data_IF_894414404984
#
_entry.id   IF_894414404984
#
_cell.length_a   1.000
_cell.length_b   1.000
_cell.length_c   1.000
_cell.angle_alpha   90.00
_cell.angle_beta   90.00
_cell.angle_gamma   90.00
#
_symmetry.space_group_name_H-M   'P 1'
#
loop_
_entity.id
_entity.type
_entity.pdbx_description
1 polymer ?
#
# COMPACT_ATOMS: atom_id res chain seq x y z
N UNK A 1 26.75 -0.98 -17.96
CA UNK A 1 25.47 -0.56 -17.64
C UNK A 1 24.88 -1.92 -18.46
N UNK A 2 24.01 -2.67 -16.95
CA UNK A 2 22.93 -3.60 -16.85
C UNK A 2 21.43 -3.53 -16.42
N UNK A 3 21.13 -4.10 -17.57
CA UNK A 3 19.68 -3.83 -17.82
C UNK A 3 18.61 -4.79 -16.69
N UNK A 4 18.20 -4.39 -15.45
CA UNK A 4 17.85 -5.09 -14.63
C UNK A 4 16.31 -5.38 -14.65
N UNK A 5 15.76 -6.23 -14.80
CA UNK A 5 14.03 -6.55 -15.01
C UNK A 5 13.59 -6.71 -13.71
N UNK A 6 12.53 -5.98 -13.00
CA UNK A 6 12.21 -5.95 -11.75
C UNK A 6 10.34 -6.23 -11.77
N UNK A 7 10.28 -7.32 -10.91
CA UNK A 7 8.47 -7.61 -10.92
C UNK A 7 8.23 -6.41 -9.93
N UNK A 8 8.27 -4.81 -10.27
CA UNK A 8 7.85 -3.54 -9.25
C UNK A 8 6.57 -3.92 -10.03
N UNK A 9 5.49 -3.03 -9.13
CA UNK A 9 4.04 -3.24 -9.60
C UNK A 9 3.28 -4.34 -9.79
N UNK A 10 3.50 -5.33 -10.13
CA UNK A 10 2.74 -6.60 -10.50
C UNK A 10 1.42 -6.65 -9.30
N UNK A 11 1.76 -6.22 -8.20
CA UNK A 11 0.82 -6.50 -7.47
C UNK A 11 -0.28 -5.76 -7.42
N UNK A 12 0.08 -4.22 -7.30
CA UNK A 12 -0.37 -2.94 -7.13
C UNK A 12 -1.66 -3.06 -9.12
N UNK A 13 -1.18 -3.94 -9.90
CA UNK A 13 -1.72 -4.27 -11.25
C UNK A 13 -2.74 -5.32 -11.47
N UNK A 14 -2.46 -6.15 -10.79
CA UNK A 14 -2.78 -7.89 -10.99
C UNK A 14 -3.76 -8.39 -10.04
N UNK A 15 -3.29 -8.08 -8.66
CA UNK A 15 -3.74 -8.40 -7.33
C UNK A 15 -4.84 -6.77 -7.39
N UNK A 16 -6.22 -7.74 -6.85
CA UNK A 16 -6.57 -6.37 -6.46
C UNK A 16 -6.61 -5.69 -5.16
N UNK A 17 -6.65 -4.50 -5.15
CA UNK A 17 -6.49 -3.94 -4.06
C UNK A 17 -7.75 -3.76 -3.12
N UNK A 18 -7.24 -4.18 -1.56
CA UNK A 18 -8.10 -4.65 -0.67
C UNK A 18 -9.80 -4.23 -0.58
N UNK A 19 -9.68 -2.64 -0.64
CA UNK A 19 -10.76 -1.80 -0.51
C UNK A 19 -11.64 -1.97 -2.14
N UNK A 20 -11.10 -2.72 -2.77
CA UNK A 20 -12.21 -3.31 -4.05
C UNK A 20 -13.51 -4.62 -3.48
N UNK A 21 -13.27 -4.58 -2.37
CA UNK A 21 -14.62 -5.67 -1.96
C UNK A 21 -15.55 -4.79 -1.11
N UNK A 22 -15.07 -3.28 -1.30
CA UNK A 22 -16.56 -2.37 -0.83
C UNK A 22 -17.18 -2.71 -2.35
N UNK A 23 -16.88 -2.73 -3.47
CA UNK A 23 -17.24 -2.50 -5.03
C UNK A 23 -17.93 -3.56 -4.93
N UNK A 24 -17.50 -5.08 -4.89
CA UNK A 24 -18.29 -6.12 -5.04
C UNK A 24 -19.07 -5.95 -3.69
N UNK A 25 -19.50 -5.32 -2.46
CA UNK A 25 -20.70 -5.08 -1.88
C UNK A 25 -21.54 -4.59 -2.75
N UNK A 26 -21.35 -3.50 -3.73
CA UNK A 26 -22.01 -2.42 -3.93
C UNK A 26 -22.92 -3.07 -5.34
N UNK A 27 -22.01 -4.20 -5.87
CA UNK A 27 -22.61 -4.96 -6.49
C UNK A 27 -23.46 -5.86 -6.42
N UNK A 28 -23.86 -6.56 -5.40
CA UNK A 28 -24.46 -7.06 -4.49
C UNK A 28 -23.53 -8.81 -4.63
N UNK A 29 -22.39 -8.73 -5.12
CA UNK A 29 -21.23 -10.13 -5.44
C UNK A 29 -21.17 -10.60 -4.18
N UNK A 30 -21.51 -10.85 -3.22
CA UNK A 30 -20.97 -11.06 -1.33
C UNK A 30 -20.51 -11.95 -1.77
N UNK A 31 -20.94 -13.52 -2.60
CA UNK A 31 -20.75 -14.76 -2.81
C UNK A 31 -19.15 -14.57 -3.11
N UNK A 32 -18.41 -13.72 -3.52
CA UNK A 32 -17.16 -13.61 -3.79
C UNK A 32 -16.12 -13.09 -2.80
N UNK A 33 -16.59 -12.67 -1.35
CA UNK A 33 -16.01 -12.00 -0.27
C UNK A 33 -15.51 -13.25 0.38
N UNK A 34 -16.14 -14.24 0.48
CA UNK A 34 -15.79 -15.43 1.33
C UNK A 34 -14.42 -16.15 0.97
N UNK A 35 -14.25 -16.47 0.21
CA UNK A 35 -12.47 -16.65 -0.16
C UNK A 35 -11.37 -15.73 0.10
N UNK A 36 -11.65 -14.92 -0.35
CA UNK A 36 -10.83 -13.64 -0.26
C UNK A 36 -10.16 -13.38 1.52
N UNK A 37 -11.27 -13.49 2.56
CA UNK A 37 -11.61 -13.03 3.89
C UNK A 37 -11.46 -14.33 4.52
N UNK A 38 -11.40 -15.54 4.19
CA UNK A 38 -10.47 -16.68 4.60
C UNK A 38 -9.43 -17.17 3.85
N UNK A 39 -8.93 -16.69 3.33
CA UNK A 39 -7.38 -16.58 2.58
C UNK A 39 -6.83 -15.34 3.79
N UNK A 40 -7.06 -14.48 3.87
CA UNK A 40 -6.15 -13.43 4.61
C UNK A 40 -6.63 -14.13 6.28
N UNK A 41 -7.48 -15.00 7.12
CA UNK A 41 -7.45 -15.26 8.02
C UNK A 41 -6.41 -16.66 8.27
N UNK A 42 -6.25 -17.37 6.58
CA UNK A 42 -4.83 -18.27 6.84
C UNK A 42 -3.68 -17.45 6.66
N UNK A 43 -3.84 -16.34 6.72
CA UNK A 43 -2.38 -15.54 6.28
C UNK A 43 -1.84 -15.18 7.01
N UNK A 44 -2.61 -15.00 8.47
CA UNK A 44 -2.43 -14.36 9.66
C UNK A 44 -1.94 -15.78 10.23
N UNK A 45 -2.51 -16.84 10.32
CA UNK A 45 -2.23 -18.16 11.04
C UNK A 45 -3.33 -18.50 11.80
N UNK A 46 -3.11 -19.61 12.94
CA UNK A 46 -4.14 -19.55 13.55
C UNK A 46 -4.45 -18.99 14.72
N UNK A 47 -5.39 -18.08 15.07
CA UNK A 47 -5.75 -17.68 16.32
C UNK A 47 -6.88 -17.77 16.69
N UNK A 48 -7.45 -17.36 18.03
CA UNK A 48 -8.86 -17.41 18.30
C UNK A 48 -9.89 -16.44 17.34
N UNK A 49 -9.15 -15.12 16.83
CA UNK A 49 -9.83 -13.93 16.36
C UNK A 49 -9.75 -14.45 14.89
N UNK A 50 -8.77 -15.29 14.45
CA UNK A 50 -9.21 -15.83 12.54
C UNK A 50 -10.53 -16.25 12.62
N UNK A 51 -11.27 -16.69 13.40
CA UNK A 51 -12.93 -17.57 13.27
C UNK A 51 -13.96 -16.01 12.45
N UNK A 52 -13.33 -14.43 13.62
CA UNK A 52 -14.47 -13.35 13.18
C UNK A 52 -13.62 -12.62 11.68
N UNK A 53 -12.44 -12.85 11.49
CA UNK A 53 -12.17 -12.15 9.85
C UNK A 53 -13.17 -11.81 8.80
N UNK A 54 -13.41 -12.92 8.45
CA UNK A 54 -14.77 -12.90 7.45
C UNK A 54 -15.61 -11.88 7.27
N UNK A 55 -16.05 -11.81 9.40
CA UNK A 55 -17.28 -10.84 9.74
C UNK A 55 -16.57 -9.46 9.63
N UNK A 56 -15.28 -9.26 10.30
CA UNK A 56 -14.60 -7.91 10.34
C UNK A 56 -14.47 -7.58 9.15
N UNK A 57 -14.09 -8.16 8.41
CA UNK A 57 -13.82 -7.59 7.04
C UNK A 57 -14.98 -7.33 6.11
N UNK A 58 -16.22 -8.01 6.16
CA UNK A 58 -17.53 -7.58 5.68
C UNK A 58 -18.16 -6.38 6.56
N UNK A 59 -17.95 -6.23 7.47
CA UNK A 59 -18.39 -4.75 8.52
C UNK A 59 -17.20 -3.89 8.13
N UNK A 60 -15.96 -3.63 7.46
CA UNK A 60 -15.11 -2.50 6.82
C UNK A 60 -15.69 -2.39 5.52
N UNK A 61 -15.48 -3.24 4.80
CA UNK A 61 -16.01 -3.49 3.14
C UNK A 61 -17.28 -2.56 3.63
N UNK A 62 -18.54 -2.81 3.74
CA UNK A 62 -19.81 -2.58 4.57
C UNK A 62 -19.75 -1.08 4.91
N UNK A 63 -18.46 -0.69 5.50
CA UNK A 63 -18.72 0.59 6.35
C UNK A 63 -18.25 1.82 4.97
N UNK A 64 -17.25 1.82 4.56
CA UNK A 64 -16.44 1.81 3.07
C UNK A 64 -17.26 2.16 2.27
N UNK A 65 -18.17 0.90 2.03
CA UNK A 65 -19.35 1.35 0.71
C UNK A 65 -20.44 2.28 1.32
N UNK A 66 -20.84 2.58 2.18
CA UNK A 66 -21.62 3.77 3.02
C UNK A 66 -20.85 4.52 3.00
N UNK A 67 -19.93 5.48 3.14
CA UNK A 67 -19.29 6.31 3.42
C UNK A 67 -19.10 7.39 1.97
N UNK A 68 -19.62 8.67 2.00
CA UNK A 68 -19.30 9.04 1.06
C UNK A 68 -18.19 9.54 1.19
N UNK A 69 -17.34 10.13 -0.55
CA UNK A 69 -16.21 10.43 -0.49
C UNK A 69 -15.51 11.68 0.75
N UNK A 70 -16.66 12.36 0.62
CA UNK A 70 -16.77 14.01 1.36
C UNK A 70 -16.47 13.86 2.98
N UNK A 71 -16.88 12.71 3.31
CA UNK A 71 -16.99 12.18 4.70
C UNK A 71 -15.47 11.34 5.12
N UNK A 72 -15.33 10.35 4.37
CA UNK A 72 -14.20 9.79 4.47
C UNK A 72 -12.93 10.70 4.08
N UNK A 73 -12.75 11.89 3.23
CA UNK A 73 -11.61 12.84 3.58
C UNK A 73 -11.83 13.92 4.99
N UNK A 74 -12.86 14.17 5.66
CA UNK A 74 -12.94 14.83 6.34
C UNK A 74 -12.93 13.89 7.79
N UNK A 75 -13.44 12.69 8.01
CA UNK A 75 -12.76 11.59 8.68
C UNK A 75 -11.18 11.71 8.45
N UNK A 76 -10.44 11.51 7.61
CA UNK A 76 -8.95 11.81 7.43
C UNK A 76 -8.16 13.19 8.16
N UNK A 77 -8.73 14.00 7.85
CA UNK A 77 -8.43 15.39 8.58
C UNK A 77 -8.86 15.48 9.73
N UNK A 78 -10.32 15.24 10.70
CA UNK A 78 -9.92 15.50 11.89
C UNK A 78 -9.05 14.31 12.51
N UNK A 79 -8.77 12.98 12.27
CA UNK A 79 -7.65 11.97 12.35
C UNK A 79 -6.35 12.30 12.60
N UNK A 80 -5.96 13.64 11.35
CA UNK A 80 -4.83 14.28 11.22
C UNK A 80 -4.54 15.14 12.65
N UNK A 81 -5.33 15.95 12.78
CA UNK A 81 -5.30 17.11 13.71
C UNK A 81 -5.60 16.51 15.22
N UNK A 82 -5.98 15.33 15.79
CA UNK A 82 -6.00 14.41 16.33
C UNK A 82 -4.62 13.68 16.69
N UNK A 83 -3.94 13.69 15.77
CA UNK A 83 -2.36 13.08 15.81
C UNK A 83 -3.08 11.26 15.89
N UNK A 84 -3.99 11.04 15.34
CA UNK A 84 -4.58 9.57 15.37
C UNK A 84 -3.83 8.81 14.03
N UNK A 85 -2.48 8.78 14.26
CA UNK A 85 -2.20 7.81 13.01
C UNK A 85 -1.72 6.17 12.75
N UNK A 86 -2.08 6.12 11.40
CA UNK A 86 -2.38 4.32 11.22
C UNK A 86 -1.42 3.29 12.31
N UNK A 87 -0.27 3.65 12.44
CA UNK A 87 0.64 2.91 12.99
C UNK A 87 0.35 2.69 14.57
N UNK A 88 -0.38 2.98 15.23
CA UNK A 88 -1.00 2.66 16.62
C UNK A 88 -1.57 1.67 16.96
N UNK A 89 -2.33 0.84 15.75
CA UNK A 89 -2.87 -0.24 15.74
C UNK A 89 -1.87 -1.18 14.36
N UNK A 90 -0.89 -0.90 14.06
CA UNK A 90 -0.15 -1.95 12.82
C UNK A 90 0.72 -2.43 13.99
N UNK A 91 1.49 -1.57 14.61
CA UNK A 91 2.61 -1.75 15.28
C UNK A 91 2.13 -2.63 16.64
N UNK A 92 1.13 -2.77 16.82
CA UNK A 92 0.32 -3.60 18.22
C UNK A 92 -0.25 -4.97 17.14
N UNK A 93 -0.68 -5.33 16.11
CA UNK A 93 -1.15 -6.46 15.45
C UNK A 93 -0.65 -6.60 13.61
N UNK A 94 0.67 -6.85 13.87
CA UNK A 94 1.16 -6.67 12.26
C UNK A 94 1.11 -7.66 11.03
N UNK A 95 -0.47 -7.97 10.96
CA UNK A 95 -1.16 -8.95 10.18
C UNK A 95 -1.38 -8.40 8.60
N UNK A 96 -1.85 -9.32 7.50
CA UNK A 96 -2.12 -9.31 6.42
C UNK A 96 -3.86 -8.79 6.84
N UNK A 97 -4.01 -9.35 7.95
CA UNK A 97 -5.46 -8.94 7.93
C UNK A 97 -5.77 -7.16 8.36
N UNK A 98 -4.71 -6.51 9.10
CA UNK A 98 -4.63 -5.31 10.04
C UNK A 98 -4.25 -4.71 8.68
N UNK A 99 -3.61 -4.97 7.74
CA UNK A 99 -2.85 -4.28 6.75
C UNK A 99 -4.55 -3.90 5.91
N UNK A 100 -5.07 -5.43 5.94
CA UNK A 100 -6.16 -5.18 4.77
C UNK A 100 -7.72 -4.32 5.19
N UNK A 101 -7.77 -4.50 6.78
CA UNK A 101 -8.45 -3.46 7.38
C UNK A 101 -7.53 -1.92 7.26
N UNK A 102 -6.98 -2.08 7.14
CA UNK A 102 -6.47 -0.64 7.30
C UNK A 102 -6.88 -0.12 5.99
N UNK A 103 -6.75 -0.75 5.01
CA UNK A 103 -6.87 -0.46 3.52
C UNK A 103 -8.43 0.03 3.20
N UNK A 104 -9.53 -0.60 4.16
CA UNK A 104 -10.69 -0.66 3.90
C UNK A 104 -11.50 0.96 4.35
N UNK A 105 -10.38 2.09 4.06
CA UNK A 105 -10.88 3.28 4.29
C UNK A 105 -10.78 4.20 2.90
N UNK A 106 -11.55 5.41 2.90
CA UNK A 106 -11.42 6.15 1.70
C UNK A 106 -9.80 7.13 2.17
N UNK A 107 -9.15 7.61 2.90
CA UNK A 107 -7.96 8.19 3.14
C UNK A 107 -7.38 7.72 4.61
N UNK A 108 -6.41 7.96 4.45
CA UNK A 108 -5.80 7.58 5.89
C UNK A 108 -4.80 8.46 6.23
N UNK A 109 -4.64 9.11 7.35
CA UNK A 109 -2.89 9.87 7.14
C UNK A 109 -1.59 8.36 7.68
N UNK A 110 -0.66 8.68 6.84
CA UNK A 110 -0.03 7.54 6.54
C UNK A 110 1.36 7.60 7.71
N UNK A 111 2.17 6.67 8.23
CA UNK A 111 3.06 7.14 9.13
C UNK A 111 4.21 8.28 9.13
N UNK A 112 4.40 9.08 7.84
CA UNK A 112 5.41 10.37 7.83
C UNK A 112 4.09 11.35 8.09
N UNK A 113 3.21 11.30 8.23
CA UNK A 113 2.27 12.59 8.31
C UNK A 113 2.71 12.52 10.27
N UNK A 114 3.07 11.94 10.74
CA UNK A 114 4.01 12.08 12.48
C UNK A 114 5.06 12.85 12.05
N UNK A 115 5.63 12.98 10.70
CA UNK A 115 7.10 13.90 11.03
C UNK A 115 6.53 15.35 10.57
N UNK A 116 4.89 15.61 10.49
CA UNK A 116 4.75 17.10 10.06
C UNK A 116 4.44 17.91 11.60
N UNK A 117 5.23 19.19 11.45
CA UNK A 117 4.82 19.63 12.63
C UNK A 117 3.36 20.26 12.51
N UNK A 118 3.47 20.76 13.57
CA UNK A 118 1.79 20.87 13.99
C UNK A 118 0.88 22.35 13.16
N UNK A 119 1.89 23.16 12.35
CA UNK A 119 1.18 24.39 11.65
C UNK A 119 0.88 23.06 10.21
N UNK A 120 2.18 22.44 10.05
CA UNK A 120 2.02 21.91 8.76
C UNK A 120 0.80 20.73 8.72
N UNK A 121 0.45 20.11 9.87
CA UNK A 121 -0.44 19.36 10.12
C UNK A 121 -1.77 20.19 10.12
N UNK A 122 -2.33 21.17 10.45
CA UNK A 122 -3.14 21.91 10.40
C UNK A 122 -3.42 22.39 8.52
N UNK A 123 -2.90 22.68 8.22
CA UNK A 123 -2.51 23.79 6.68
C UNK A 123 -3.01 22.27 5.72
N UNK A 124 -2.56 21.08 6.28
CA UNK A 124 -2.83 19.86 5.16
C UNK A 124 -4.25 19.14 5.82
N UNK A 125 -4.98 19.62 6.91
CA UNK A 125 -6.17 19.16 7.66
C UNK A 125 -6.78 20.26 7.00
N UNK A 126 -6.67 21.63 6.40
CA UNK A 126 -7.39 22.55 5.93
C UNK A 126 -7.71 22.27 4.16
N UNK A 127 -6.46 21.77 3.85
CA UNK A 127 -6.52 21.27 2.20
C UNK A 127 -7.36 20.41 2.19
N UNK A 128 -7.67 19.39 2.87
CA UNK A 128 -8.28 17.87 3.09
C UNK A 128 -9.85 18.39 2.75
N UNK A 129 -10.16 19.28 3.81
CA UNK A 129 -11.89 19.84 3.67
C UNK A 129 -12.00 20.85 2.33
N UNK A 130 -11.33 21.20 2.17
CA UNK A 130 -11.17 22.08 0.82
C UNK A 130 -11.14 21.19 -0.42
N UNK A 131 -10.78 19.91 0.11
CA UNK A 131 -10.66 18.97 -1.28
C UNK A 131 -12.09 17.99 -1.24
N UNK A 132 -12.56 17.95 0.27
CA UNK A 132 -13.73 17.23 0.34
C UNK A 132 -15.16 17.26 0.00
N UNK A 133 -14.55 19.18 -0.33
CA UNK A 133 -15.85 20.08 -0.61
C UNK A 133 -16.15 20.60 -2.37
N UNK A 134 -14.80 19.91 -3.07
CA UNK A 134 -14.26 19.96 -4.70
C UNK A 134 -15.54 18.97 -5.41
N UNK A 135 -16.14 19.16 -6.45
CA UNK A 135 -17.12 18.25 -7.31
C UNK A 135 -16.44 17.15 -7.15
N UNK A 136 -16.56 15.69 -7.37
CA UNK A 136 -15.52 14.49 -7.49
C UNK A 136 -16.26 13.60 -8.08
N UNK A 137 -15.99 13.17 -9.45
CA UNK A 137 -16.00 12.35 -10.31
C UNK A 137 -17.05 11.66 -9.64
N UNK A 138 -17.96 10.72 -9.53
CA UNK A 138 -18.63 9.65 -9.08
C UNK A 138 -17.88 8.11 -9.19
N UNK A 139 -16.70 8.15 -8.49
CA UNK A 139 -15.87 6.89 -8.50
C UNK A 139 -16.06 6.31 -7.45
N UNK A 140 -16.29 4.70 -7.39
CA UNK A 140 -16.48 3.56 -6.42
C UNK A 140 -15.43 3.54 -5.70
N UNK A 141 -15.54 3.20 -4.41
CA UNK A 141 -14.58 3.62 -3.30
C UNK A 141 -13.17 2.37 -3.69
N UNK A 142 -13.58 1.57 -4.06
CA UNK A 142 -12.52 0.65 -4.21
C UNK A 142 -11.60 0.58 -5.68
N UNK A 143 -11.88 1.28 -6.10
CA UNK A 143 -11.79 1.84 -6.99
C UNK A 143 -10.78 3.23 -7.15
N UNK A 144 -11.20 4.15 -6.93
CA UNK A 144 -10.22 5.20 -6.43
C UNK A 144 -9.24 5.07 -5.63
N UNK A 145 -9.40 3.59 -4.30
CA UNK A 145 -8.17 3.52 -3.55
C UNK A 145 -6.97 2.51 -4.36
N UNK A 146 -7.00 1.71 -5.65
CA UNK A 146 -6.62 1.04 -6.14
C UNK A 146 -5.74 1.96 -6.72
N UNK A 147 -6.43 3.04 -7.53
CA UNK A 147 -5.95 3.66 -8.49
C UNK A 147 -4.66 4.85 -7.69
N UNK A 148 -5.02 5.12 -6.49
CA UNK A 148 -4.13 6.07 -5.76
C UNK A 148 -3.31 5.55 -4.96
N UNK A 149 -2.99 3.91 -4.69
CA UNK A 149 -2.00 2.74 -4.31
C UNK A 149 -1.50 2.78 -5.33
N UNK A 150 -1.48 2.79 -6.62
CA UNK A 150 -1.12 2.28 -8.06
C UNK A 150 -0.25 3.31 -7.84
N UNK A 151 -0.74 4.96 -8.04
CA UNK A 151 0.58 6.03 -8.17
C UNK A 151 0.72 6.43 -7.23
N UNK A 152 0.92 6.33 -6.28
CA UNK A 152 2.01 6.30 -5.36
C UNK A 152 2.86 5.34 -5.45
N UNK A 153 2.51 3.87 -5.43
CA UNK A 153 3.81 3.70 -5.78
C UNK A 153 4.53 3.47 -7.31
N UNK A 154 4.15 3.74 -7.84
CA UNK A 154 4.54 4.60 -9.46
C UNK A 154 5.58 5.87 -8.60
N UNK A 155 5.28 6.84 -8.25
CA UNK A 155 5.90 7.68 -8.03
C UNK A 155 6.72 7.22 -7.27
N UNK A 156 6.94 6.32 -6.19
CA UNK A 156 8.35 6.04 -5.19
C UNK A 156 9.30 5.11 -6.38
N UNK A 157 8.60 4.54 -7.12
CA UNK A 157 9.32 3.95 -8.15
C UNK A 157 10.11 4.16 -8.76
N UNK A 158 9.83 5.66 -9.52
CA UNK A 158 10.14 6.50 -10.19
C UNK A 158 11.06 7.66 -9.55
N UNK A 159 11.37 7.69 -7.97
CA UNK A 159 12.47 8.54 -7.45
C UNK A 159 13.48 6.72 -6.72
N UNK A 160 13.23 5.67 -7.21
CA UNK A 160 14.06 4.70 -7.32
C UNK A 160 14.59 4.68 -8.38
N UNK A 161 13.99 4.64 -9.65
CA UNK A 161 14.86 5.00 -10.55
C UNK A 161 15.52 5.79 -10.79
N UNK A 162 15.77 7.24 -11.07
CA UNK A 162 16.36 8.05 -10.69
C UNK A 162 17.85 8.19 -9.68
N UNK A 163 17.23 7.60 -8.40
CA UNK A 163 18.50 7.11 -7.82
C UNK A 163 19.71 5.92 -8.05
N UNK A 164 19.27 4.74 -8.84
CA UNK A 164 19.61 3.71 -9.42
C UNK A 164 20.53 4.67 -10.62
N UNK A 165 19.99 5.11 -11.78
CA UNK A 165 20.57 5.84 -12.43
C UNK A 165 21.55 6.31 -11.98
N UNK A 166 21.92 7.11 -11.24
CA UNK A 166 23.71 7.71 -10.54
C UNK A 166 24.65 6.42 -10.34
N UNK A 167 24.16 5.20 -10.05
CA UNK A 167 24.96 4.57 -10.48
C UNK A 167 25.06 3.36 -11.50
N UNK A 168 24.98 3.71 -12.38
CA UNK A 168 24.70 3.77 -14.00
C UNK A 168 23.98 2.18 -13.84
N UNK A 169 23.05 2.10 -13.15
CA UNK A 169 21.87 1.24 -13.20
C UNK A 169 20.99 1.50 -13.98
N UNK A 170 19.95 0.83 -14.86
CA UNK A 170 19.25 0.64 -15.73
C UNK A 170 17.72 -0.48 -14.73
N UNK A 171 16.77 0.56 -14.20
CA UNK A 171 15.81 -0.30 -13.66
C UNK A 171 14.85 -0.32 -14.64
N UNK A 172 14.10 -1.89 -15.25
CA UNK A 172 13.02 -1.52 -16.13
C UNK A 172 11.29 -2.40 -15.37
N UNK A 173 10.75 -1.95 -14.78
CA UNK A 173 9.17 -2.12 -14.31
C UNK A 173 8.52 -2.51 -15.16
N UNK A 174 8.63 -3.40 -15.95
CA UNK A 174 7.31 -3.50 -17.06
C UNK A 174 6.43 -3.58 -16.21
N UNK A 175 5.88 -3.71 -15.72
CA UNK A 175 4.15 -3.77 -15.25
C UNK A 175 3.74 -2.62 -14.68
N UNK A 176 3.91 -1.21 -14.84
CA UNK A 176 4.21 -0.32 -14.68
C UNK A 176 4.06 0.79 -16.20
N UNK A 177 4.50 -0.24 -17.09
CA UNK A 177 3.95 0.20 -18.45
C UNK A 177 2.31 0.80 -18.38
N UNK A 178 1.53 1.33 -19.24
CA UNK A 178 0.32 1.85 -19.65
C UNK A 178 -0.55 1.23 -20.10
N UNK A 179 0.31 0.27 -21.05
CA UNK A 179 -0.50 -0.98 -21.50
C UNK A 179 -1.22 -2.04 -20.63
N UNK A 180 0.33 -2.28 -20.21
CA UNK A 180 -0.09 -3.63 -18.91
C UNK A 180 -0.99 -2.59 -17.89
N UNK A 181 -0.73 -1.90 -17.69
CA UNK A 181 -1.67 -0.70 -16.31
C UNK A 181 -3.16 -1.21 -17.34
N UNK A 182 -3.35 -1.09 -18.50
CA UNK A 182 -4.96 -1.15 -18.69
C UNK A 182 -5.44 -2.34 -19.35
N UNK A 183 -4.42 -3.03 -19.77
CA UNK A 183 -4.80 -5.11 -19.97
C UNK A 183 -5.41 -5.16 -18.67
N UNK A 184 -4.42 -4.99 -17.77
CA UNK A 184 -4.51 -5.42 -16.20
C UNK A 184 -5.80 -5.30 -15.54
N UNK A 185 -6.00 -3.73 -16.05
CA UNK A 185 -7.67 -3.09 -15.33
C UNK A 185 -8.67 -3.64 -16.26
N UNK A 186 -8.63 -4.27 -17.52
CA UNK A 186 -9.43 -4.73 -17.91
C UNK A 186 -10.22 -6.26 -17.40
N UNK A 187 -9.07 -6.67 -17.12
CA UNK A 187 -9.32 -8.04 -15.80
C UNK A 187 -10.55 -7.97 -14.83
N UNK A 188 -11.79 -8.69 -14.80
CA UNK A 188 -12.70 -9.04 -14.26
C UNK A 188 -11.96 -8.84 -12.55
N UNK A 189 -12.71 -7.68 -11.32
CA UNK A 189 -12.60 -7.55 -10.31
C UNK A 189 -12.43 -9.12 -9.41
N UNK A 190 -13.89 -9.21 -9.82
CA UNK A 190 -14.03 -10.42 -8.59
C UNK A 190 -12.82 -11.88 -9.02
N UNK A 191 -12.09 -11.75 -10.23
CA UNK A 191 -10.87 -12.64 -10.39
C UNK A 191 -9.70 -11.81 -9.36
N UNK A 192 -9.62 -10.96 -9.79
CA UNK A 192 -8.39 -10.54 -9.31
C UNK A 192 -8.68 -10.07 -7.72
N UNK A 193 -9.34 -10.51 -7.23
CA UNK A 193 -9.62 -10.14 -5.45
C UNK A 193 -9.41 -11.61 -4.82
N UNK A 194 -9.52 -13.30 -6.20
CA UNK A 194 -9.17 -14.22 -5.50
C UNK A 194 -7.54 -14.31 -4.87
N UNK A 195 -7.42 -15.30 -3.91
CA UNK A 195 -6.34 -15.86 -3.83
C UNK A 195 -5.38 -16.58 -4.43
N UNK A 196 -4.53 -16.17 -5.18
CA UNK A 196 -3.58 -16.76 -6.10
C UNK A 196 -3.57 -16.16 -7.53
N UNK A 197 -5.11 -15.13 -7.69
CA UNK A 197 -5.43 -14.43 -8.82
C UNK A 197 -4.16 -14.45 -9.91
N UNK A 198 -3.35 -13.40 -9.10
CA UNK A 198 -1.70 -13.26 -10.65
C UNK A 198 -1.12 -14.05 -10.56
N UNK A 199 -1.02 -15.32 -10.13
CA UNK A 199 -0.24 -16.50 -10.58
C UNK A 199 -0.74 -16.96 -11.47
N UNK A 200 -2.15 -17.38 -11.92
CA UNK A 200 -2.94 -18.19 -12.11
C UNK A 200 -3.27 -17.17 -13.46
N UNK A 201 -3.44 -15.58 -13.25
CA UNK A 201 -4.08 -15.06 -14.73
C UNK A 201 -2.33 -14.64 -15.66
N UNK A 202 -1.29 -14.36 -14.99
CA UNK A 202 -0.13 -14.67 -15.72
C UNK A 202 0.74 -16.15 -16.11
N UNK A 203 0.14 -17.38 -15.52
CA UNK A 203 0.41 -18.33 -16.74
C UNK A 203 -0.67 -18.87 -17.61
N UNK A 204 -2.48 -18.15 -17.76
CA UNK A 204 -2.45 -18.60 -18.84
C UNK A 204 -2.14 -17.19 -19.60
N UNK A 205 -1.77 -16.07 -19.49
CA UNK A 205 -0.65 -15.21 -20.39
C UNK A 205 0.23 -15.74 -21.16
N UNK A 206 1.27 -16.24 -20.25
CA UNK A 206 2.38 -17.25 -20.77
C UNK A 206 1.92 -18.26 -21.73
N UNK A 207 1.29 -18.80 -21.13
CA UNK A 207 0.26 -20.26 -21.80
C UNK A 207 0.09 -19.71 -23.39
N UNK A 208 -0.55 -18.69 -23.48
CA UNK A 208 -1.45 -17.93 -24.53
C UNK A 208 -0.37 -17.65 -25.90
N UNK A 209 0.85 -17.38 -24.73
CA UNK A 209 2.00 -16.53 -25.49
C UNK A 209 3.04 -18.11 -25.91
N UNK A 210 2.45 -19.01 -25.81
CA UNK A 210 3.38 -20.11 -26.40
C UNK A 210 4.89 -20.87 -24.71
N UNK A 211 4.65 -20.29 -23.96
CA UNK A 211 5.33 -20.43 -22.90
C UNK A 211 4.78 -21.38 -21.81
N UNK A 212 4.76 -22.68 -21.72
CA UNK A 212 4.12 -23.82 -21.05
C UNK A 212 4.69 -24.20 -19.83
N UNK A 213 6.49 -24.65 -19.78
CA UNK A 213 7.23 -24.81 -18.93
C UNK A 213 7.48 -23.62 -18.16
N UNK A 214 7.62 -23.16 -17.14
CA UNK A 214 7.25 -22.41 -16.24
C UNK A 214 8.45 -23.09 -15.06
N UNK A 215 9.44 -22.39 -14.91
CA UNK A 215 10.62 -23.32 -13.18
C UNK A 215 9.94 -23.75 -12.07
N UNK A 216 10.14 -24.52 -11.20
CA UNK A 216 9.58 -24.74 -10.25
C UNK A 216 9.52 -23.73 -8.93
N UNK A 217 8.75 -22.84 -8.25
CA UNK A 217 8.14 -21.71 -7.77
C UNK A 217 7.95 -21.18 -8.20
N UNK A 218 7.86 -20.74 -9.58
CA UNK A 218 7.12 -19.63 -10.37
C UNK A 218 5.78 -19.06 -10.06
N UNK A 219 5.49 -18.23 -9.67
CA UNK A 219 4.53 -17.68 -8.80
C UNK A 219 4.47 -17.54 -7.35
N UNK A 220 5.54 -18.17 -6.62
CA UNK A 220 5.35 -18.03 -5.16
C UNK A 220 5.36 -16.58 -4.35
N UNK A 221 4.96 -16.24 -3.46
CA UNK A 221 5.36 -14.93 -2.89
C UNK A 221 7.09 -14.85 -2.51
N UNK A 222 7.72 -13.74 -3.11
CA UNK A 222 9.17 -13.14 -2.32
C UNK A 222 8.65 -12.43 -1.44
N UNK A 223 7.88 -11.83 -0.86
CA UNK A 223 7.87 -10.84 0.06
C UNK A 223 8.63 -10.64 1.50
N UNK A 224 8.82 -11.98 1.87
CA UNK A 224 9.65 -12.07 3.11
C UNK A 224 11.13 -11.79 2.48
N UNK A 225 11.13 -12.40 1.40
CA UNK A 225 12.41 -12.28 1.08
C UNK A 225 12.62 -10.42 0.96
N UNK A 226 11.95 -10.06 -0.08
CA UNK A 226 12.17 -8.24 -0.62
C UNK A 226 12.44 -7.37 0.74
N UNK A 227 10.98 -7.98 2.00
CA UNK A 227 11.34 -6.73 3.41
C UNK A 227 12.16 -7.62 4.25
N UNK A 228 12.79 -9.00 3.80
CA UNK A 228 14.31 -8.82 4.68
C UNK A 228 15.20 -7.94 4.10
N UNK A 229 15.52 -8.08 2.83
CA UNK A 229 16.69 -7.26 1.40
C UNK A 229 16.54 -5.86 2.23
N UNK A 230 15.43 -5.09 1.93
CA UNK A 230 15.02 -3.91 2.53
C UNK A 230 15.78 -4.00 4.26
N UNK A 231 15.08 -4.03 4.87
CA UNK A 231 15.65 -4.69 5.98
C UNK A 231 17.53 -4.37 6.45
N UNK A 232 17.67 -5.24 5.65
CA UNK A 232 18.86 -5.37 5.82
C UNK A 232 20.13 -4.55 5.13
N UNK A 233 19.29 -3.57 4.57
CA UNK A 233 20.13 -2.41 3.65
C UNK A 233 19.72 -1.03 4.38
N UNK A 234 18.65 -0.83 4.71
CA UNK A 234 18.50 -0.20 6.32
C UNK A 234 19.26 0.21 7.36
N UNK A 235 19.57 -1.32 7.50
CA UNK A 235 20.53 -1.24 9.04
C UNK A 235 21.64 -1.27 8.64
N UNK A 236 22.45 -1.48 7.67
CA UNK A 236 23.49 -1.15 7.09
C UNK A 236 23.75 0.42 6.64
N UNK A 237 22.71 1.22 6.58
CA UNK A 237 23.30 2.05 5.78
C UNK A 237 22.69 3.11 6.72
N UNK A 238 21.63 2.78 8.19
CA UNK A 238 21.81 3.44 8.80
C UNK A 238 22.25 4.94 9.61
N UNK A 239 23.94 4.37 9.69
CA UNK A 239 24.42 5.82 9.98
C UNK A 239 24.30 6.85 9.07
N UNK A 240 24.55 6.46 7.82
CA UNK A 240 24.63 7.48 6.78
C UNK A 240 23.26 8.47 6.68
N UNK A 241 22.10 7.52 7.01
CA UNK A 241 20.82 8.41 6.72
C UNK A 241 20.85 9.32 7.93
N UNK A 242 21.35 8.79 9.12
CA UNK A 242 21.20 9.50 10.71
C UNK A 242 21.86 11.07 10.34
N UNK A 243 22.96 10.92 9.25
CA UNK A 243 23.57 12.14 8.82
C UNK A 243 22.41 12.72 7.95
N UNK A 244 22.31 11.99 7.02
CA UNK A 244 21.35 12.93 6.18
C UNK A 244 20.65 13.61 6.48
N UNK A 245 19.87 13.31 8.07
CA UNK A 245 18.60 13.92 8.92
C UNK A 245 18.93 14.62 9.99
N UNK A 246 20.44 14.94 10.07
CA UNK A 246 21.31 16.04 11.22
C UNK A 246 20.53 17.10 10.98
N UNK A 247 20.59 17.63 9.70
CA UNK A 247 19.89 18.89 9.69
C UNK A 247 18.90 19.00 8.16
N UNK A 248 17.81 18.46 8.00
CA UNK A 248 17.04 18.09 7.55
C UNK A 248 16.17 19.35 6.37
N UNK A 249 16.74 19.39 5.23
CA UNK A 249 15.90 20.94 4.17
C UNK A 249 14.22 21.12 4.75
N UNK A 250 13.62 19.98 5.08
CA UNK A 250 11.83 20.25 5.22
C UNK A 250 12.05 20.83 6.93
N UNK A 251 12.78 20.19 8.19
CA UNK A 251 13.17 20.91 8.85
C UNK A 251 13.42 22.45 9.47
N UNK A 252 14.55 23.00 8.47
CA UNK A 252 14.37 24.38 8.05
C UNK A 252 13.61 24.99 7.76
N UNK A 253 12.71 24.56 6.45
CA UNK A 253 11.77 25.00 5.86
C UNK A 253 10.21 24.80 6.58
N UNK A 254 10.67 24.41 7.93
CA UNK A 254 9.34 24.21 9.39
C UNK A 254 8.00 23.47 9.15
N UNK A 255 8.44 22.69 7.80
CA UNK A 255 7.56 21.15 7.41
C UNK A 255 7.40 20.09 7.92
N UNK A 256 8.74 19.68 8.88
CA UNK A 256 8.37 18.88 9.65
C UNK A 256 9.40 18.71 11.31
N UNK A 257 9.60 18.11 12.09
CA UNK A 257 9.58 17.78 13.25
C UNK A 257 11.29 16.64 13.24
N UNK A 258 12.14 18.01 13.22
CA UNK A 258 13.68 16.59 12.88
C UNK A 258 13.94 15.94 14.10
N UNK A 259 13.71 16.53 15.00
CA UNK A 259 13.59 15.41 16.62
C UNK A 259 12.52 13.83 15.82
N UNK A 260 11.65 14.06 15.57
CA UNK A 260 10.30 12.80 15.26
C UNK A 260 11.29 12.33 14.38
N UNK A 261 11.83 12.38 12.99
CA UNK A 261 12.55 12.13 12.05
C UNK A 261 13.79 10.96 12.55
N UNK A 262 14.73 11.94 13.40
CA UNK A 262 15.67 11.12 13.87
C UNK A 262 15.70 10.29 14.84
N UNK A 263 14.58 10.13 15.71
CA UNK A 263 14.08 9.25 16.52
C UNK A 263 13.44 8.09 15.58
N UNK A 264 12.85 8.19 14.57
CA UNK A 264 12.10 7.11 13.65
C UNK A 264 12.89 6.28 12.87
N UNK A 265 14.18 7.10 12.43
CA UNK A 265 15.00 6.79 11.38
C UNK A 265 15.89 5.31 12.74
N UNK A 266 16.71 5.83 13.69
CA UNK A 266 17.15 5.62 15.05
C UNK A 266 16.01 4.21 15.01
N UNK A 267 15.18 3.90 15.51
CA UNK A 267 14.36 2.88 15.87
C UNK A 267 14.25 2.14 15.14
N UNK A 268 14.27 2.60 13.20
CA UNK A 268 13.99 1.64 12.03
C UNK A 268 15.43 0.91 12.12
N UNK A 269 16.47 1.65 12.03
CA UNK A 269 18.02 0.94 12.63
C UNK A 269 18.12 0.03 13.09
N UNK A 270 17.50 0.53 14.39
CA UNK A 270 17.94 -0.45 15.65
C UNK A 270 16.34 -2.21 15.16
N UNK A 271 14.98 -1.48 15.12
CA UNK A 271 14.41 -2.42 14.75
C UNK A 271 14.25 -3.52 13.62
N UNK A 272 13.68 -5.13 14.24
CA UNK A 272 13.43 -6.25 13.05
C UNK A 272 12.14 -5.41 12.27
N UNK A 273 11.51 -4.86 12.41
CA UNK A 273 10.29 -4.49 11.75
C UNK A 273 10.75 -3.64 11.42
N UNK A 274 10.27 -3.36 9.98
CA UNK A 274 10.20 -2.21 8.49
C UNK A 274 8.88 -1.93 7.67
N UNK A 275 8.05 -2.26 8.59
CA UNK A 275 6.40 -1.75 8.32
C UNK A 275 6.26 -0.61 8.34
N UNK A 276 6.78 0.25 9.37
CA UNK A 276 6.48 1.70 9.91
C UNK A 276 6.85 2.45 9.19
N UNK A 277 7.51 2.44 7.29
CA UNK A 277 7.59 3.69 6.63
C UNK A 277 6.71 3.63 5.26
N UNK A 278 6.19 2.23 5.22
CA UNK A 278 6.00 1.69 3.45
C UNK A 278 4.40 1.26 3.79
N UNK A 279 3.52 1.36 4.62
CA UNK A 279 2.06 1.14 4.66
C UNK A 279 1.33 1.78 5.80
#
# INVERSE_FOLDING_TARGET
SADHFIGHGARQVLDAHPARLADLLLDRRRRHLLRPATALAKADGPSAQSFFVPFTVYRAARRLARTSYRDGVQDAAVRLLERRFADDQAVRDPGAVSASLAALTWCRPGPAARWLTGETLAEVSVRLEEAAMRPVLMRRPGERRADAALARYAADHRVFEQAAEIRSQRLHAPFLDNQVVRACRALPEALRVQPGARAAVLRTVLAGAGIRELPPGWGATSHAAHTAAVRTGMRTWTGELMTLFDAPLLADAGLIEARVVRNVTARTGASTSLRQLLY
#
